data_IF_877114998239
#
_entry.id   IF_877114998239
#
_cell.length_a   1.000
_cell.length_b   1.000
_cell.length_c   1.000
_cell.angle_alpha   90.00
_cell.angle_beta   90.00
_cell.angle_gamma   90.00
#
_symmetry.space_group_name_H-M   'P 1'
#
loop_
_entity.id
_entity.type
_entity.pdbx_description
1 polymer ?
#
# COMPACT_ATOMS: atom_id res chain seq x y z
N UNK A 1 12.66 37.61 4.76
CA UNK A 1 11.66 37.04 5.51
C UNK A 1 10.63 36.56 4.32
N UNK A 2 11.33 35.20 3.65
CA UNK A 2 10.84 35.17 2.46
C UNK A 2 9.65 33.51 3.04
N UNK A 3 8.35 33.42 2.10
CA UNK A 3 7.98 32.40 2.85
C UNK A 3 8.34 31.37 1.46
N UNK A 4 9.18 29.87 1.92
CA UNK A 4 9.41 29.43 1.12
C UNK A 4 8.16 28.60 -0.05
N UNK A 5 7.86 28.83 -1.07
CA UNK A 5 7.25 28.66 -2.07
C UNK A 5 7.96 27.12 -1.93
N UNK A 6 7.24 25.84 -2.24
CA UNK A 6 6.91 24.64 -3.07
C UNK A 6 7.26 25.03 -4.05
N UNK A 7 8.06 24.63 -4.74
CA UNK A 7 8.15 24.65 -6.04
C UNK A 7 7.63 23.06 -6.31
N UNK A 8 7.16 22.98 -7.64
CA UNK A 8 6.49 22.33 -8.06
C UNK A 8 7.73 21.09 -8.51
N UNK A 9 7.65 19.95 -8.48
CA UNK A 9 9.13 19.03 -9.57
C UNK A 9 8.28 19.02 -10.83
N UNK A 10 9.41 19.41 -11.44
CA UNK A 10 9.00 19.55 -12.80
C UNK A 10 9.09 18.27 -13.58
N UNK A 11 7.94 18.04 -14.22
CA UNK A 11 7.40 16.74 -14.58
C UNK A 11 8.66 16.36 -15.86
N UNK A 12 9.12 15.03 -15.79
CA UNK A 12 9.96 14.28 -16.19
C UNK A 12 8.84 14.33 -17.44
N UNK A 13 9.66 13.97 -18.75
CA UNK A 13 9.47 14.03 -20.10
C UNK A 13 9.72 12.55 -20.27
N UNK A 14 8.51 11.87 -20.09
CA UNK A 14 8.70 10.56 -20.79
C UNK A 14 7.29 9.88 -19.55
N UNK A 15 6.50 10.26 -18.46
CA UNK A 15 5.50 9.76 -17.79
C UNK A 15 4.21 10.13 -18.16
N UNK A 16 3.00 9.87 -18.01
CA UNK A 16 1.44 10.10 -18.05
C UNK A 16 1.67 10.74 -16.58
N UNK A 17 1.21 11.75 -16.27
CA UNK A 17 1.15 12.76 -15.08
C UNK A 17 -0.54 12.07 -15.22
N UNK A 18 -0.39 11.07 -14.00
CA UNK A 18 -1.98 10.51 -13.33
C UNK A 18 -1.98 11.36 -11.69
N UNK A 19 -2.79 12.49 -12.12
CA UNK A 19 -2.97 12.55 -10.60
C UNK A 19 -4.70 12.39 -10.33
N UNK A 20 -4.11 11.04 -9.38
CA UNK A 20 -5.46 10.30 -8.66
C UNK A 20 -5.53 10.70 -7.31
N UNK A 21 -6.32 12.37 -7.57
CA UNK A 21 -6.58 12.90 -6.03
C UNK A 21 -8.21 12.31 -6.18
N UNK A 22 -8.81 10.96 -5.89
CA UNK A 22 -10.36 10.85 -6.04
C UNK A 22 -10.88 10.31 -4.35
N UNK A 23 -11.62 11.27 -3.98
CA UNK A 23 -12.38 10.81 -2.17
C UNK A 23 -12.99 10.16 -2.39
N UNK A 24 -13.33 8.25 -2.03
CA UNK A 24 -14.16 7.69 -2.03
C UNK A 24 -14.63 7.48 -0.79
N UNK A 25 -16.28 8.04 -0.45
CA UNK A 25 -16.73 7.53 0.51
C UNK A 25 -16.91 6.39 0.58
N UNK A 26 -16.44 5.71 2.20
CA UNK A 26 -17.00 3.84 2.21
C UNK A 26 -17.45 3.78 3.45
N UNK A 27 -18.51 3.93 3.72
CA UNK A 27 -19.34 4.06 5.55
C UNK A 27 -19.82 2.21 5.50
N UNK A 28 -19.55 1.93 6.15
CA UNK A 28 -19.62 0.70 7.13
C UNK A 28 -19.26 0.26 8.03
N UNK A 29 -20.10 -0.37 9.15
CA UNK A 29 -19.60 -0.29 10.71
C UNK A 29 -19.30 -1.48 11.24
N UNK A 30 -18.37 -1.12 12.63
CA UNK A 30 -17.88 -1.69 13.35
C UNK A 30 -18.18 -3.11 14.01
N UNK A 31 -17.56 -4.24 14.64
CA UNK A 31 -17.91 -5.11 15.51
C UNK A 31 -16.24 -6.15 15.93
N UNK A 32 -16.04 -5.53 17.46
CA UNK A 32 -15.14 -6.16 18.13
C UNK A 32 -14.87 -7.52 18.01
N UNK A 33 -13.43 -8.61 18.70
CA UNK A 33 -12.65 -8.23 19.40
C UNK A 33 -10.83 -8.72 19.29
N UNK A 34 -10.26 -8.48 20.14
CA UNK A 34 -8.86 -8.85 19.78
C UNK A 34 -8.44 -9.64 20.84
N UNK A 35 -7.87 -10.96 20.11
CA UNK A 35 -6.73 -11.75 21.41
C UNK A 35 -5.79 -12.14 20.19
N UNK A 36 -4.11 -12.41 21.30
CA UNK A 36 -3.14 -12.85 20.75
C UNK A 36 -2.99 -14.33 20.80
N UNK A 37 -2.09 -15.23 20.45
CA UNK A 37 -0.78 -15.30 20.45
C UNK A 37 0.11 -16.06 19.67
N UNK A 38 1.40 -16.77 19.40
CA UNK A 38 2.40 -16.28 20.05
C UNK A 38 3.15 -16.81 18.42
N UNK A 39 4.60 -16.95 18.56
CA UNK A 39 5.31 -16.63 17.04
C UNK A 39 5.68 -17.66 16.65
N UNK A 40 6.49 -17.74 15.48
CA UNK A 40 7.38 -19.01 15.02
C UNK A 40 8.10 -17.91 14.03
N UNK A 41 9.53 -18.52 13.71
CA UNK A 41 10.32 -17.70 13.13
C UNK A 41 10.99 -18.62 12.06
N UNK A 42 11.06 -17.81 10.47
CA UNK A 42 11.46 -18.59 9.12
C UNK A 42 12.19 -17.12 8.42
N UNK A 43 13.57 -17.30 8.14
CA UNK A 43 13.78 -16.66 7.05
C UNK A 43 13.91 -17.26 6.10
N UNK A 44 13.39 -16.79 5.01
CA UNK A 44 14.16 -16.89 3.25
C UNK A 44 13.62 -15.79 2.64
N UNK A 45 14.67 -15.04 2.41
CA UNK A 45 14.18 -13.78 1.43
C UNK A 45 14.62 -13.58 -0.18
N UNK A 46 12.67 -13.99 -0.18
CA UNK A 46 12.79 -13.92 -2.18
C UNK A 46 11.50 -13.76 -2.09
N UNK A 47 10.86 -12.41 -2.63
CA UNK A 47 9.95 -11.62 -2.48
C UNK A 47 8.66 -12.88 -3.35
N UNK A 48 7.84 -12.79 -3.02
CA UNK A 48 6.93 -13.60 -3.45
C UNK A 48 6.04 -13.01 -3.92
N UNK A 49 6.06 -13.16 -5.07
CA UNK A 49 4.60 -12.47 -6.16
C UNK A 49 3.00 -12.84 -5.54
N UNK A 50 2.70 -11.30 -5.12
CA UNK A 50 1.62 -11.76 -4.16
C UNK A 50 0.03 -12.00 -5.00
N UNK A 51 -0.34 -13.32 -5.02
CA UNK A 51 -1.20 -13.67 -5.86
C UNK A 51 -2.67 -14.11 -4.87
N UNK A 52 -3.36 -12.47 -4.79
CA UNK A 52 -4.37 -12.31 -4.12
C UNK A 52 -4.60 -10.82 -3.79
N UNK A 53 -5.92 -10.84 -4.54
CA UNK A 53 -6.17 -9.15 -4.35
C UNK A 53 -6.47 -8.77 -3.10
N UNK A 54 -6.37 -8.22 -2.21
CA UNK A 54 -6.91 -7.03 -1.30
C UNK A 54 -7.07 -7.53 0.32
N UNK A 55 -6.05 -7.82 0.48
CA UNK A 55 -5.51 -8.08 2.31
C UNK A 55 -4.68 -8.37 2.73
N UNK A 56 -3.57 -7.50 2.29
CA UNK A 56 -2.14 -7.29 2.83
C UNK A 56 -1.95 -5.82 3.95
N UNK A 57 -1.18 -5.94 4.72
CA UNK A 57 -0.89 -5.09 5.45
C UNK A 57 0.19 -4.89 4.63
N UNK A 58 0.67 -3.25 4.64
CA UNK A 58 2.22 -2.84 4.05
C UNK A 58 2.03 -2.01 5.57
N UNK A 59 3.83 -1.66 5.55
CA UNK A 59 4.63 -0.71 6.45
C UNK A 59 5.17 0.20 5.53
N UNK A 60 4.74 1.64 5.59
CA UNK A 60 5.52 2.44 5.23
C UNK A 60 5.96 3.94 5.54
N UNK A 61 6.47 5.13 5.46
CA UNK A 61 6.85 6.23 6.32
C UNK A 61 5.68 6.84 5.82
N UNK A 62 5.19 7.62 7.08
CA UNK A 62 3.72 8.38 6.45
C UNK A 62 4.14 9.88 6.22
N UNK A 63 3.80 10.67 5.86
CA UNK A 63 3.64 12.21 5.62
C UNK A 63 2.61 12.64 6.30
N UNK A 64 2.67 14.01 6.39
CA UNK A 64 1.28 15.12 6.94
C UNK A 64 -0.16 14.59 5.92
N UNK A 65 0.00 14.36 4.74
CA UNK A 65 -0.99 14.24 3.73
C UNK A 65 -1.52 12.22 3.93
N UNK A 66 -0.82 11.74 4.51
CA UNK A 66 -0.62 10.22 4.94
C UNK A 66 -0.62 9.48 3.82
N UNK A 67 0.48 10.02 2.68
CA UNK A 67 0.74 9.92 1.60
C UNK A 67 2.42 8.62 1.94
N UNK A 68 3.05 7.58 0.95
CA UNK A 68 4.05 7.03 1.13
C UNK A 68 5.72 8.40 1.42
N UNK A 69 6.23 8.49 2.24
CA UNK A 69 7.07 9.48 1.81
C UNK A 69 8.34 8.38 2.55
N UNK A 70 9.67 9.14 2.83
CA UNK A 70 10.85 8.56 2.87
C UNK A 70 11.55 8.97 4.10
N UNK A 71 11.82 8.48 5.68
CA UNK A 71 11.78 9.19 6.86
C UNK A 71 12.63 8.52 7.41
N UNK A 72 13.08 7.28 7.19
CA UNK A 72 14.22 6.19 7.66
C UNK A 72 13.36 5.08 8.90
N UNK A 73 12.03 5.29 8.26
CA UNK A 73 11.04 4.68 9.60
C UNK A 73 10.84 5.56 10.83
N UNK A 74 11.41 6.93 10.68
CA UNK A 74 10.81 7.64 11.67
C UNK A 74 9.24 7.82 11.90
N UNK A 75 8.93 7.83 10.65
CA UNK A 75 6.88 7.94 10.59
C UNK A 75 6.47 6.70 10.31
N UNK A 76 7.06 5.14 10.58
CA UNK A 76 6.86 4.27 10.05
C UNK A 76 5.40 3.90 10.51
N UNK A 77 4.28 3.80 9.72
CA UNK A 77 3.01 3.59 10.04
C UNK A 77 2.60 2.31 9.15
N UNK A 78 1.79 2.14 8.95
CA UNK A 78 0.70 0.25 8.72
C UNK A 78 -0.72 1.28 7.84
N UNK A 79 -0.57 0.11 6.62
CA UNK A 79 -1.50 0.70 5.88
C UNK A 79 -2.14 -1.04 5.50
N UNK A 80 -3.50 -1.06 4.84
CA UNK A 80 -4.27 -2.23 4.47
C UNK A 80 -4.20 -1.93 2.49
N UNK A 81 -3.74 -2.63 1.80
CA UNK A 81 -4.20 -2.76 0.61
C UNK A 81 -5.63 -3.31 0.45
N UNK A 82 -6.69 -2.86 -0.28
CA UNK A 82 -7.45 -3.15 0.07
C UNK A 82 -7.93 -3.89 -2.01
N UNK A 83 -7.34 -3.35 -2.81
CA UNK A 83 -7.14 -3.53 -3.91
C UNK A 83 -6.07 -2.92 -5.16
N UNK A 84 -6.05 -3.10 -6.27
CA UNK A 84 -5.13 -3.01 -6.81
C UNK A 84 -5.40 -2.11 -8.19
N UNK A 85 -5.27 -1.27 -9.03
CA UNK A 85 -5.39 -0.27 -9.98
C UNK A 85 -4.46 -0.61 -10.79
N UNK A 86 -4.65 -1.16 -12.03
CA UNK A 86 -3.24 -1.77 -13.26
C UNK A 86 -3.49 -0.85 -14.60
N UNK A 87 -2.77 -0.22 -14.50
CA UNK A 87 -2.91 0.56 -15.97
C UNK A 87 -2.25 -0.28 -17.05
N UNK A 88 -2.76 -0.66 -17.98
CA UNK A 88 -2.78 -1.85 -19.15
C UNK A 88 -2.70 -1.35 -20.46
N UNK A 89 -1.96 -1.65 -21.02
CA UNK A 89 -1.50 -0.97 -22.86
C UNK A 89 -2.85 -1.50 -23.50
N UNK A 90 -3.40 -2.76 -23.25
CA UNK A 90 -5.09 -3.09 -23.90
C UNK A 90 -5.90 -3.89 -22.71
N UNK A 91 -7.23 -3.34 -23.40
CA UNK A 91 -7.69 -3.66 -22.70
C UNK A 91 -8.28 -5.23 -22.40
N UNK A 92 -8.64 -5.99 -21.22
CA UNK A 92 -8.90 -6.60 -20.71
C UNK A 92 -10.25 -7.65 -21.53
N UNK A 93 -9.67 -8.60 -22.44
CA UNK A 93 -10.66 -9.35 -23.18
C UNK A 93 -11.87 -10.00 -22.50
N UNK A 94 -10.95 -10.78 -21.36
CA UNK A 94 -12.14 -11.74 -20.75
C UNK A 94 -12.72 -11.69 -19.51
N UNK A 95 -13.75 -11.53 -19.51
CA UNK A 95 -14.07 -11.22 -17.72
C UNK A 95 -14.25 -9.95 -16.76
N UNK A 96 -13.85 -8.82 -17.70
CA UNK A 96 -14.11 -7.43 -17.49
C UNK A 96 -14.84 -6.38 -17.85
N UNK A 97 -15.59 -5.78 -17.43
CA UNK A 97 -16.56 -5.05 -17.79
C UNK A 97 -16.36 -3.00 -17.63
N UNK A 98 -16.42 -2.68 -18.65
CA UNK A 98 -16.11 -0.83 -18.50
C UNK A 98 -17.11 -0.47 -17.42
N UNK A 99 -16.68 0.23 -16.48
CA UNK A 99 -17.16 0.68 -15.64
C UNK A 99 -18.32 2.15 -15.98
N UNK A 100 -19.09 2.13 -16.19
CA UNK A 100 -20.26 3.02 -17.38
C UNK A 100 -20.16 4.44 -16.24
N UNK A 101 -19.27 5.12 -15.22
CA UNK A 101 -19.32 6.35 -15.05
C UNK A 101 -17.90 6.87 -15.07
N UNK A 102 -16.92 5.68 -15.45
CA UNK A 102 -15.78 6.37 -15.56
C UNK A 102 -15.07 5.47 -16.88
N UNK A 103 -14.98 6.04 -18.00
CA UNK A 103 -15.00 5.27 -19.20
C UNK A 103 -12.99 5.24 -18.91
N UNK A 104 -12.59 3.96 -19.36
CA UNK A 104 -11.40 3.20 -19.28
C UNK A 104 -11.08 2.44 -18.37
N UNK A 105 -12.01 2.71 -17.11
CA UNK A 105 -11.98 1.73 -16.14
C UNK A 105 -12.45 0.49 -17.00
N UNK A 106 -11.67 -0.41 -16.06
CA UNK A 106 -12.54 -1.71 -16.20
C UNK A 106 -12.13 -2.40 -14.87
N UNK A 107 -13.41 -3.15 -14.65
CA UNK A 107 -13.93 -3.68 -13.13
C UNK A 107 -13.78 -5.39 -13.67
N UNK A 108 -13.85 -6.57 -12.86
CA UNK A 108 -13.82 -8.04 -13.35
C UNK A 108 -15.47 -7.92 -12.66
N UNK A 109 -16.07 -9.01 -14.02
CA UNK A 109 -17.36 -9.38 -13.42
C UNK A 109 -17.17 -10.21 -12.76
N UNK A 110 -18.40 -10.01 -11.95
CA UNK A 110 -18.58 -11.27 -10.79
C UNK A 110 -19.18 -12.74 -11.26
N UNK A 111 -18.50 -13.79 -10.70
CA UNK A 111 -18.96 -15.14 -11.01
C UNK A 111 -18.67 -15.29 -12.74
N UNK A 112 -17.95 -14.48 -13.16
CA UNK A 112 -16.99 -14.95 -14.71
C UNK A 112 -15.72 -15.59 -15.00
N UNK A 113 -15.36 -16.63 -15.57
CA UNK A 113 -13.94 -16.90 -15.44
C UNK A 113 -13.20 -15.40 -16.08
N UNK A 114 -11.92 -15.19 -15.20
CA UNK A 114 -11.12 -13.92 -15.62
C UNK A 114 -9.94 -14.69 -15.64
N UNK A 115 -9.03 -14.04 -16.17
CA UNK A 115 -7.90 -13.83 -16.67
C UNK A 115 -7.00 -12.40 -15.95
N UNK A 116 -6.27 -12.23 -15.19
CA UNK A 116 -5.77 -10.58 -14.23
C UNK A 116 -5.24 -10.30 -15.21
N UNK A 117 -4.91 -9.09 -16.07
CA UNK A 117 -4.02 -8.74 -16.88
C UNK A 117 -2.56 -8.93 -16.21
N UNK A 118 -1.56 -9.35 -17.34
CA UNK A 118 -0.19 -9.29 -17.00
C UNK A 118 0.12 -7.91 -15.82
N UNK A 119 0.77 -7.92 -14.85
CA UNK A 119 1.69 -6.93 -14.17
C UNK A 119 2.30 -6.15 -15.36
N UNK A 120 2.64 -4.88 -15.50
CA UNK A 120 3.19 -4.06 -16.19
C UNK A 120 5.11 -4.93 -15.88
N UNK A 121 5.79 -5.12 -16.79
CA UNK A 121 7.12 -5.86 -17.02
C UNK A 121 7.65 -4.44 -15.69
N UNK A 122 8.88 -4.78 -14.72
CA UNK A 122 9.63 -3.39 -14.51
C UNK A 122 10.44 -3.06 -15.45
N UNK A 123 10.12 -1.72 -15.58
CA UNK A 123 10.53 -0.76 -16.84
C UNK A 123 9.68 -0.46 -18.16
N UNK A 124 8.90 -1.34 -18.01
CA UNK A 124 7.68 -1.22 -19.10
C UNK A 124 6.71 0.03 -18.72
N UNK A 125 6.23 0.83 -19.71
CA UNK A 125 5.23 1.66 -19.84
C UNK A 125 3.89 0.56 -19.21
N UNK A 126 3.38 1.03 -17.75
CA UNK A 126 2.49 0.76 -16.77
C UNK A 126 2.50 0.99 -15.80
N UNK A 127 1.43 0.82 -15.09
CA UNK A 127 1.31 1.78 -13.78
C UNK A 127 0.81 0.51 -12.51
N UNK A 128 1.08 0.90 -11.76
CA UNK A 128 0.47 -0.17 -10.75
C UNK A 128 0.33 0.99 -9.50
N UNK A 129 -0.68 0.88 -8.73
CA UNK A 129 -1.51 1.62 -7.98
C UNK A 129 -2.04 0.55 -7.18
N UNK A 130 -1.69 1.04 -5.71
CA UNK A 130 -2.69 0.44 -4.25
C UNK A 130 -3.55 1.30 -3.79
N UNK A 131 -4.82 0.34 -3.85
CA UNK A 131 -5.79 1.19 -2.72
C UNK A 131 -5.63 0.88 -1.49
N UNK A 132 -5.15 2.12 -0.98
CA UNK A 132 -4.93 1.92 0.41
C UNK A 132 -5.22 2.44 1.06
N UNK A 133 -5.81 1.74 2.69
CA UNK A 133 -6.40 2.90 3.92
C UNK A 133 -5.25 2.27 5.46
N UNK A 134 -5.11 3.67 6.05
CA UNK A 134 -4.77 3.32 7.01
C UNK A 134 -5.45 3.91 8.07
N UNK A 135 -4.69 3.90 9.03
CA UNK A 135 -5.57 4.34 10.39
C UNK A 135 -6.36 5.76 11.23
N UNK A 136 -5.28 6.68 10.15
CA UNK A 136 -5.01 7.93 10.93
C UNK A 136 -6.22 9.07 9.72
N UNK A 137 -6.60 8.31 8.65
CA UNK A 137 -7.54 8.82 7.98
C UNK A 137 -8.90 8.52 7.53
N UNK A 138 -9.77 9.01 7.16
CA UNK A 138 -11.13 8.05 6.89
C UNK A 138 -11.31 7.91 5.73
N UNK A 139 -9.99 8.19 5.08
CA UNK A 139 -10.51 8.29 3.39
C UNK A 139 -9.40 7.10 2.94
N UNK A 140 -10.15 6.39 1.65
CA UNK A 140 -8.99 5.61 0.79
C UNK A 140 -8.05 6.58 0.10
N UNK A 141 -6.75 6.19 0.01
CA UNK A 141 -5.95 7.08 -1.23
C UNK A 141 -5.02 5.77 -2.12
N UNK A 142 -5.11 6.30 -3.36
CA UNK A 142 -4.45 5.10 -4.29
C UNK A 142 -2.48 6.02 -4.61
N UNK A 143 -2.38 4.90 -3.56
CA UNK A 143 -0.72 5.21 -4.15
C UNK A 143 -0.08 4.41 -5.43
N UNK A 144 1.26 5.43 -5.39
CA UNK A 144 2.19 4.46 -6.74
C UNK A 144 2.83 3.29 -6.13
N UNK A 145 2.93 2.00 -6.50
CA UNK A 145 3.33 0.80 -5.88
C UNK A 145 4.91 0.95 -5.72
N UNK A 146 5.72 1.87 -6.86
CA UNK A 146 6.93 2.13 -6.42
C UNK A 146 7.10 2.97 -5.31
N UNK A 147 6.17 3.79 -4.73
CA UNK A 147 6.71 4.69 -3.86
C UNK A 147 6.31 4.20 -2.44
N UNK A 148 5.55 3.25 -2.90
CA UNK A 148 5.35 2.36 -1.41
C UNK A 148 6.63 1.61 -1.26
N UNK A 149 6.83 0.87 -2.19
CA UNK A 149 8.04 -0.06 -1.73
C UNK A 149 9.01 0.84 -1.52
N UNK A 150 9.70 1.48 -1.99
CA UNK A 150 10.19 2.74 -1.74
C UNK A 150 10.67 2.95 -0.41
N UNK A 151 9.12 3.28 -0.05
CA UNK A 151 9.13 3.35 1.24
C UNK A 151 9.03 2.36 2.62
N UNK A 152 8.98 1.32 2.18
CA UNK A 152 8.94 0.09 2.66
C UNK A 152 10.46 -0.45 2.87
N UNK A 153 11.23 -0.17 1.40
CA UNK A 153 12.62 -0.46 1.69
C UNK A 153 13.46 0.11 2.47
N UNK A 154 13.25 1.22 2.92
CA UNK A 154 13.89 2.56 3.63
C UNK A 154 13.58 2.70 5.19
N UNK A 155 13.18 1.51 5.81
CA UNK A 155 12.54 1.16 7.24
C UNK A 155 13.51 1.27 7.91
N UNK A 156 14.69 1.86 8.16
CA UNK A 156 15.80 1.33 8.92
C UNK A 156 15.26 1.66 10.48
N UNK A 157 15.56 2.62 10.87
CA UNK A 157 15.55 3.38 12.16
C UNK A 157 14.14 3.60 13.10
N UNK A 158 14.50 3.60 14.22
CA UNK A 158 13.38 3.68 15.49
C UNK A 158 13.80 5.37 15.44
N UNK A 159 12.17 5.75 15.37
CA UNK A 159 12.87 7.62 15.83
C UNK A 159 13.35 7.76 17.00
N UNK A 160 14.56 9.06 16.84
CA UNK A 160 14.83 9.27 17.81
C UNK A 160 13.53 10.12 18.92
N UNK A 161 12.75 10.95 18.40
CA UNK A 161 12.09 11.47 19.32
C UNK A 161 10.81 10.66 20.04
N UNK A 162 10.71 9.38 19.38
CA UNK A 162 9.95 8.38 20.13
C UNK A 162 10.65 7.70 21.39
N UNK A 163 11.99 8.00 21.37
CA UNK A 163 12.87 7.19 22.30
C UNK A 163 12.94 7.72 23.12
N UNK A 164 12.93 9.34 23.02
CA UNK A 164 13.09 10.26 24.28
C UNK A 164 11.47 10.45 24.70
N UNK A 165 10.42 10.07 24.05
CA UNK A 165 9.08 11.10 24.80
C UNK A 165 8.68 10.32 25.90
N UNK A 166 9.18 8.96 26.59
CA UNK A 166 8.69 8.64 27.83
C UNK A 166 7.64 7.48 27.55
N UNK A 167 7.22 7.39 26.19
CA UNK A 167 6.42 6.01 26.38
C UNK A 167 6.54 4.86 26.03
N UNK A 168 6.18 3.66 25.93
CA UNK A 168 6.65 2.45 25.58
C UNK A 168 6.51 2.02 24.18
N UNK A 169 7.39 1.74 23.66
CA UNK A 169 7.10 1.26 22.18
C UNK A 169 7.65 0.04 22.02
N UNK A 170 6.61 -1.05 21.19
CA UNK A 170 7.42 -2.27 20.87
C UNK A 170 7.95 -2.27 19.70
N UNK A 171 9.43 -2.55 20.04
CA UNK A 171 10.37 -2.59 18.92
C UNK A 171 11.04 -4.12 18.54
N UNK A 172 10.62 -4.30 17.16
CA UNK A 172 11.02 -5.89 16.89
C UNK A 172 12.53 -6.62 17.25
N UNK A 173 12.66 -7.55 17.75
CA UNK A 173 13.99 -7.98 17.70
C UNK A 173 14.90 -7.24 16.81
N UNK A 174 16.54 -7.07 16.81
CA UNK A 174 17.08 -6.32 15.60
C UNK A 174 16.54 -5.16 14.71
N UNK A 175 15.72 -4.69 15.77
CA UNK A 175 15.15 -3.08 15.29
C UNK A 175 14.24 -3.67 14.45
N UNK A 176 13.96 -1.52 13.55
CA UNK A 176 13.04 -1.71 12.88
C UNK A 176 13.81 -1.64 11.49
N UNK A 177 14.75 -2.26 10.76
CA UNK A 177 15.42 -2.81 9.91
C UNK A 177 15.27 -4.28 10.01
N UNK A 178 15.39 -4.86 10.76
CA UNK A 178 15.07 -6.55 10.93
C UNK A 178 13.27 -6.69 10.56
N UNK A 179 13.01 -6.39 11.77
CA UNK A 179 11.40 -6.29 11.61
C UNK A 179 10.62 -5.72 10.61
N UNK A 180 10.16 -4.60 9.80
CA UNK A 180 9.91 -3.80 8.87
C UNK A 180 10.15 -4.08 7.33
N UNK A 181 11.69 -3.50 7.47
CA UNK A 181 12.17 -3.68 5.93
C UNK A 181 11.88 -4.74 5.53
N UNK A 182 10.97 -3.92 3.87
CA UNK A 182 10.97 -5.45 2.96
C UNK A 182 9.84 -6.24 3.48
N UNK A 183 9.38 -5.86 4.89
CA UNK A 183 8.20 -7.09 5.02
C UNK A 183 6.63 -6.53 4.70
N UNK A 184 6.23 -7.51 4.15
CA UNK A 184 4.16 -6.82 4.34
C UNK A 184 3.62 -8.40 4.72
N UNK A 185 2.79 -7.76 5.44
CA UNK A 185 2.04 -9.19 6.18
C UNK A 185 0.63 -9.59 5.43
N UNK A 186 0.49 -10.81 4.97
CA UNK A 186 -0.71 -11.08 4.14
C UNK A 186 -2.04 -11.46 5.15
N UNK A 187 -2.99 -11.17 4.71
CA UNK A 187 -3.96 -11.43 5.99
C UNK A 187 -4.86 -12.74 5.16
N UNK A 188 -4.70 -13.52 5.62
CA UNK A 188 -5.69 -15.00 5.61
C UNK A 188 -7.23 -14.61 6.17
N UNK A 189 -8.06 -15.16 5.63
CA UNK A 189 -9.88 -15.77 6.67
C UNK A 189 -8.82 -16.52 7.33
N UNK A 190 -9.73 -16.55 8.59
CA UNK A 190 -9.29 -17.40 9.82
C UNK A 190 -10.08 -18.34 8.62
N UNK A 191 -9.97 -19.95 9.24
CA UNK A 191 -10.75 -20.67 8.75
C UNK A 191 -11.82 -20.85 9.83
N UNK A 192 -12.80 -20.22 9.77
CA UNK A 192 -14.17 -20.57 10.78
C UNK A 192 -14.21 -22.20 10.59
N UNK A 193 -13.26 -22.88 11.27
CA UNK A 193 -13.59 -24.16 11.94
C UNK A 193 -14.98 -23.78 13.61
N UNK A 194 -16.52 -23.94 12.65
CA UNK A 194 -17.23 -23.84 13.92
C UNK A 194 -18.51 -24.93 13.71
#
# INVERSE_FOLDING_TARGET
>A
MDPLLCRPALPHPGRPSVRAGGLVDGRHTAGTAQRHPPGETGADGRGERLHSPGRDVLRYDEDFNHEPCQRKGHKAHWAVSTGVLLGVQAVPSLGYSEDPELPGLFHPVPNTPRQPPALPEEGSPGAVYLLSKQGKSWHYQLWDYDQVRDSNLQLTDFSPSRATDGQVYVVPAGGVRAGLCGQALLLRPGDSSH
#
